data_IF_024082648206
#
_entry.id   IF_024082648206
#
_cell.length_a   1.000
_cell.length_b   1.000
_cell.length_c   1.000
_cell.angle_alpha   90.00
_cell.angle_beta   90.00
_cell.angle_gamma   90.00
#
_symmetry.space_group_name_H-M   'P 1'
#
loop_
_entity.id
_entity.type
_entity.pdbx_description
1 polymer ?
#
# COMPACT_ATOMS: atom_id res chain seq x y z
N UNK A 1 1.87 1.94 -7.58
CA UNK A 1 1.13 1.99 -6.32
C UNK A 1 0.32 1.15 -5.95
N UNK A 2 -0.62 1.02 -5.32
CA UNK A 2 -1.52 0.36 -4.30
C UNK A 2 -3.06 1.42 -3.70
N UNK A 3 -3.98 1.20 -3.50
CA UNK A 3 -5.16 1.55 -2.95
C UNK A 3 -4.92 1.43 -1.96
N UNK A 4 -5.71 2.03 -0.88
CA UNK A 4 -5.40 1.97 0.93
C UNK A 4 -6.64 0.91 0.94
N UNK A 5 -7.61 0.35 0.58
CA UNK A 5 -8.58 -0.87 0.64
C UNK A 5 -8.05 -1.84 -0.36
N UNK A 6 -6.89 -2.08 -0.82
CA UNK A 6 -6.71 -3.14 -1.12
C UNK A 6 -6.04 -4.21 0.01
N UNK A 7 -6.54 -5.82 -0.21
CA UNK A 7 -6.71 -6.85 1.02
C UNK A 7 -5.30 -7.19 0.97
N UNK A 8 -4.69 -7.33 2.13
CA UNK A 8 -3.85 -8.33 2.39
C UNK A 8 -3.29 -9.45 1.74
N UNK A 9 -2.79 -9.84 1.34
CA UNK A 9 -1.91 -10.69 0.10
C UNK A 9 -1.77 -10.38 -1.43
N UNK A 10 -2.38 -9.37 -1.33
CA UNK A 10 -2.05 -8.60 -2.68
C UNK A 10 -0.01 -7.99 -3.46
N UNK A 11 0.06 -8.02 -4.32
CA UNK A 11 1.61 -8.48 -4.79
C UNK A 11 1.49 -6.93 -4.95
N UNK A 12 3.14 -6.39 -4.71
CA UNK A 12 3.53 -5.35 -4.66
C UNK A 12 4.18 -5.23 -5.75
N UNK A 13 5.02 -6.02 -5.64
CA UNK A 13 6.08 -5.77 -6.79
C UNK A 13 7.08 -7.30 -7.06
N UNK A 14 7.76 -7.89 -8.20
CA UNK A 14 8.57 -8.98 -7.71
C UNK A 14 9.83 -7.98 -8.33
N UNK A 15 10.45 -8.83 -7.52
CA UNK A 15 12.32 -7.90 -7.64
C UNK A 15 13.19 -9.86 -7.86
N UNK A 16 13.96 -9.31 -8.52
CA UNK A 16 14.66 -10.20 -9.28
C UNK A 16 16.21 -9.89 -9.08
N UNK A 17 17.05 -11.04 -8.69
CA UNK A 17 18.51 -11.15 -8.78
C UNK A 17 18.96 -11.94 -9.47
N UNK A 18 20.35 -11.96 -9.88
CA UNK A 18 21.09 -12.59 -10.70
C UNK A 18 22.76 -12.94 -10.14
N UNK A 19 22.97 -14.37 -10.38
CA UNK A 19 24.52 -14.50 -9.50
C UNK A 19 24.97 -15.25 -10.96
N UNK A 20 26.48 -14.53 -11.37
CA UNK A 20 27.50 -15.23 -12.21
C UNK A 20 28.50 -16.51 -11.84
N UNK A 21 27.60 -16.94 -10.57
CA UNK A 21 29.40 -18.51 -10.42
C UNK A 21 28.35 -19.13 -11.31
N UNK A 22 29.38 -19.94 -11.37
CA UNK A 22 29.29 -21.25 -12.34
C UNK A 22 28.27 -22.32 -11.99
N UNK A 23 28.91 -22.92 -10.87
CA UNK A 23 28.30 -23.47 -9.91
C UNK A 23 26.76 -23.08 -9.29
N UNK A 24 25.92 -24.20 -9.60
CA UNK A 24 23.84 -23.27 -9.04
C UNK A 24 24.02 -23.43 -7.65
N UNK A 25 25.05 -24.05 -6.83
CA UNK A 25 24.97 -24.00 -5.44
C UNK A 25 25.11 -23.23 -4.90
N UNK A 26 26.18 -22.43 -5.46
CA UNK A 26 26.84 -20.71 -4.88
C UNK A 26 25.36 -19.73 -5.56
N UNK A 27 24.85 -19.83 -6.38
CA UNK A 27 24.13 -19.49 -6.92
C UNK A 27 22.27 -18.76 -6.20
N UNK A 28 22.46 -20.03 -5.09
CA UNK A 28 21.28 -19.99 -4.50
C UNK A 28 20.84 -19.12 -3.51
N UNK A 29 20.19 -18.28 -3.25
CA UNK A 29 19.57 -17.03 -2.53
C UNK A 29 19.34 -17.00 -1.53
N UNK A 30 19.07 -16.01 -0.39
CA UNK A 30 17.85 -16.22 0.59
C UNK A 30 17.86 -14.80 0.44
N UNK A 31 16.02 -13.46 1.05
CA UNK A 31 15.80 -12.83 0.66
C UNK A 31 14.97 -11.72 2.11
N UNK A 32 15.36 -10.76 2.59
CA UNK A 32 14.77 -10.57 3.77
C UNK A 32 14.66 -9.12 3.61
N UNK A 33 13.66 -8.39 4.24
CA UNK A 33 13.30 -6.65 4.32
C UNK A 33 14.50 -6.22 5.33
N UNK A 34 15.44 -5.35 4.88
CA UNK A 34 15.92 -5.10 6.09
C UNK A 34 16.13 -3.77 6.96
N UNK A 35 15.23 -2.78 6.13
CA UNK A 35 14.57 -1.62 6.50
C UNK A 35 13.90 -1.05 5.73
N UNK A 36 12.38 -0.54 6.84
CA UNK A 36 11.78 0.27 6.32
C UNK A 36 10.33 -0.17 6.25
N UNK A 37 9.79 -1.01 7.20
CA UNK A 37 8.89 -2.12 7.52
C UNK A 37 9.01 -2.79 9.14
N UNK A 38 9.02 -1.57 9.70
CA UNK A 38 9.09 -2.05 11.02
C UNK A 38 7.79 -2.40 11.80
N UNK A 39 6.66 -2.44 11.28
CA UNK A 39 5.67 -2.77 11.79
C UNK A 39 4.93 -4.05 10.73
N UNK A 40 5.85 -4.66 10.20
CA UNK A 40 5.44 -5.92 9.21
C UNK A 40 4.47 -5.97 8.23
N UNK A 41 4.40 -4.64 7.95
CA UNK A 41 3.36 -4.03 7.09
C UNK A 41 3.12 -5.09 5.67
N UNK A 42 4.76 -5.68 5.24
CA UNK A 42 4.73 -6.75 3.87
C UNK A 42 5.15 -7.70 4.16
N UNK A 43 5.77 -8.73 3.34
CA UNK A 43 6.25 -9.59 2.98
C UNK A 43 6.80 -10.21 2.30
N UNK A 44 7.88 -11.20 2.17
CA UNK A 44 8.75 -11.69 0.91
C UNK A 44 8.26 -12.93 0.51
N UNK A 45 7.84 -13.34 -0.40
CA UNK A 45 7.32 -14.79 -0.70
C UNK A 45 8.06 -15.20 -2.28
N UNK A 46 8.69 -16.50 -1.78
CA UNK A 46 9.83 -17.30 -3.31
C UNK A 46 9.44 -18.68 -2.88
N UNK A 47 10.36 -19.04 -4.35
CA UNK A 47 10.31 -20.57 -4.25
C UNK A 47 11.66 -20.87 -3.83
N UNK A 48 12.16 -21.79 -3.41
CA UNK A 48 13.20 -22.75 -3.40
C UNK A 48 14.18 -22.10 -4.97
N UNK A 49 15.61 -21.99 -5.07
CA UNK A 49 16.21 -22.02 -5.81
C UNK A 49 15.44 -20.95 -7.16
N UNK A 50 14.67 -19.88 -6.58
CA UNK A 50 14.34 -18.71 -7.70
C UNK A 50 14.91 -17.40 -7.60
N UNK A 51 15.40 -17.20 -8.69
CA UNK A 51 15.96 -15.85 -9.02
C UNK A 51 14.86 -14.66 -8.61
N UNK A 52 13.34 -14.73 -8.35
CA UNK A 52 12.62 -13.82 -7.97
C UNK A 52 12.29 -13.96 -6.65
N UNK A 53 12.10 -12.97 -5.93
CA UNK A 53 10.81 -12.71 -5.10
C UNK A 53 9.88 -11.63 -5.03
N UNK A 54 8.92 -12.03 -4.73
CA UNK A 54 7.93 -11.32 -4.42
C UNK A 54 7.50 -10.50 -3.28
N UNK A 55 7.54 -8.81 -3.61
CA UNK A 55 7.12 -8.43 -1.90
C UNK A 55 5.37 -8.09 -2.45
N UNK A 56 5.09 -8.85 -1.01
CA UNK A 56 3.25 -8.91 -0.96
C UNK A 56 2.90 -7.89 0.43
N UNK A 57 1.85 -7.26 -0.12
CA UNK A 57 0.89 -6.80 1.37
C UNK A 57 0.55 -7.82 2.57
N UNK A 58 0.99 -7.30 3.74
CA UNK A 58 0.79 -8.42 5.17
C UNK A 58 -0.56 -7.57 5.97
N UNK A 59 -0.75 -6.35 5.86
CA UNK A 59 -1.79 -5.45 6.54
C UNK A 59 -2.47 -4.48 5.86
N UNK A 60 -3.56 -4.51 6.14
CA UNK A 60 -4.09 -3.26 5.29
C UNK A 60 -3.38 -1.96 5.38
N UNK A 61 -3.49 -1.46 4.47
CA UNK A 61 -3.28 0.02 4.26
C UNK A 61 -4.05 1.17 4.49
N UNK A 62 -3.21 2.37 4.92
CA UNK A 62 -4.22 3.60 4.85
C UNK A 62 -3.70 4.91 4.70
N UNK A 63 -4.14 5.41 3.69
CA UNK A 63 -3.87 7.06 3.41
C UNK A 63 -3.04 7.48 4.12
N UNK A 64 -4.30 7.41 5.17
CA UNK A 64 -4.38 8.58 6.46
C UNK A 64 -3.16 8.60 7.21
N UNK A 65 -2.65 6.97 7.52
CA UNK A 65 -1.86 7.07 8.60
C UNK A 65 -0.36 6.87 8.15
N UNK A 66 -0.42 6.55 6.66
CA UNK A 66 1.10 6.49 5.87
C UNK A 66 1.03 6.84 4.25
N UNK A 67 1.31 8.31 3.54
CA UNK A 67 0.64 8.31 1.78
C UNK A 67 1.93 7.38 1.16
N UNK A 68 2.93 7.19 1.73
CA UNK A 68 4.04 5.67 1.29
C UNK A 68 4.47 5.05 2.07
N UNK A 69 5.51 4.39 1.97
CA UNK A 69 5.97 3.45 2.07
C UNK A 69 7.19 3.51 1.36
N UNK A 70 8.56 3.49 2.33
CA UNK A 70 10.04 2.58 1.83
C UNK A 70 10.76 1.89 2.61
N UNK A 71 10.68 0.42 1.19
CA UNK A 71 11.51 -0.69 1.86
C UNK A 71 12.59 -1.01 1.14
N UNK A 72 13.57 -1.72 1.99
CA UNK A 72 15.23 -1.86 1.68
C UNK A 72 14.89 -3.52 1.34
N UNK A 73 14.82 -4.26 0.30
CA UNK A 73 15.45 -5.64 0.38
C UNK A 73 16.56 -5.77 0.10
N UNK A 74 16.75 -7.20 1.15
CA UNK A 74 18.32 -7.10 0.52
C UNK A 74 18.46 -9.07 0.38
N UNK A 75 18.93 -8.95 -0.51
CA UNK A 75 19.50 -10.65 -1.05
C UNK A 75 20.80 -10.84 -0.80
N UNK A 76 21.39 -12.25 -0.78
CA UNK A 76 22.34 -12.45 0.08
C UNK A 76 22.64 -14.04 -0.64
N UNK A 77 23.74 -14.41 -1.00
CA UNK A 77 23.86 -16.16 -0.86
C UNK A 77 23.67 -16.42 0.21
N UNK A 78 23.40 -17.86 0.01
CA UNK A 78 22.57 -19.05 1.09
C UNK A 78 23.81 -19.23 1.65
N UNK A 79 24.72 -19.42 0.60
CA UNK A 79 26.66 -20.15 0.79
C UNK A 79 27.22 -18.92 1.13
N UNK A 80 28.35 -19.31 2.22
CA UNK A 80 29.46 -18.27 2.72
C UNK A 80 30.36 -18.00 1.50
N UNK A 81 30.49 -16.60 1.27
CA UNK A 81 31.58 -15.99 0.33
C UNK A 81 32.76 -16.49 0.63
N UNK A 82 33.44 -16.63 -1.06
CA UNK A 82 34.83 -16.92 -0.74
C UNK A 82 36.00 -15.99 -1.04
N UNK A 83 36.71 -15.42 -0.78
CA UNK A 83 37.57 -14.74 -1.46
C UNK A 83 38.41 -13.33 -0.91
N UNK A 84 39.05 -12.36 -1.71
CA UNK A 84 39.50 -11.26 -0.42
C UNK A 84 38.12 -10.23 0.02
N UNK A 85 37.06 -10.68 0.04
CA UNK A 85 35.94 -9.88 0.84
C UNK A 85 35.00 -10.38 0.09
N UNK A 86 33.74 -11.52 1.00
CA UNK A 86 32.53 -10.98 0.72
C UNK A 86 32.25 -9.76 0.06
N UNK A 87 31.18 -9.42 -1.36
CA UNK A 87 30.36 -8.36 -2.04
C UNK A 87 29.61 -7.81 -0.47
N UNK A 88 29.32 -6.52 -1.02
CA UNK A 88 28.34 -6.64 -0.08
C UNK A 88 26.86 -6.93 -0.59
N UNK A 89 26.05 -7.65 0.43
CA UNK A 89 24.74 -8.33 -0.21
C UNK A 89 24.22 -7.32 -1.54
N UNK A 90 23.12 -7.49 -2.36
CA UNK A 90 22.53 -6.53 -3.13
C UNK A 90 21.56 -6.52 -2.41
N UNK A 91 21.32 -4.99 -2.31
CA UNK A 91 20.25 -4.27 -1.83
C UNK A 91 18.91 -3.60 -3.28
N UNK A 92 17.71 -3.11 -3.32
CA UNK A 92 16.71 -2.94 -3.47
C UNK A 92 15.58 -2.34 -3.09
N UNK A 93 15.33 -0.77 -3.65
CA UNK A 93 14.49 0.10 -2.75
C UNK A 93 13.28 -0.10 -3.34
N UNK A 94 12.12 -0.76 -2.95
CA UNK A 94 11.01 -0.50 -3.51
C UNK A 94 10.14 0.57 -2.12
N UNK A 95 9.72 1.64 -3.57
CA UNK A 95 8.72 2.42 -3.06
C UNK A 95 7.27 2.67 -3.52
N UNK A 96 6.60 2.06 -2.31
CA UNK A 96 4.95 1.98 -2.28
C UNK A 96 4.31 3.38 -2.02
N UNK A 97 3.47 3.38 -3.24
CA UNK A 97 2.47 5.18 -2.59
C UNK A 97 1.29 4.90 -2.51
N UNK A 98 0.48 5.19 -1.49
CA UNK A 98 -0.61 4.01 -0.92
C UNK A 98 -1.50 5.48 -1.95
N UNK A 99 -2.91 5.23 -2.64
CA UNK A 99 -4.05 6.09 -3.35
C UNK A 99 -5.03 5.90 -2.25
N UNK A 100 -5.36 7.02 -1.96
CA UNK A 100 -6.81 7.38 -1.01
C UNK A 100 -7.88 7.05 -2.07
N UNK A 101 -8.46 6.18 -0.97
CA UNK A 101 -9.89 5.39 -1.67
C UNK A 101 -11.14 6.61 -1.55
N UNK A 102 -11.90 7.62 -2.11
CA UNK A 102 -12.82 8.48 -1.80
C UNK A 102 -13.96 7.42 -2.03
N UNK A 103 -14.71 7.63 -1.38
CA UNK A 103 -16.11 6.99 -0.78
C UNK A 103 -16.71 7.89 -2.05
N UNK A 104 -17.70 7.43 -2.34
CA UNK A 104 -18.90 7.95 -2.95
C UNK A 104 -19.52 9.07 -1.77
N UNK A 105 -20.05 10.02 -2.40
CA UNK A 105 -20.82 11.17 -1.33
C UNK A 105 -22.56 10.34 -1.68
N UNK A 106 -22.74 10.32 -0.37
CA UNK A 106 -24.34 9.63 -0.28
C UNK A 106 -25.33 10.44 0.57
N UNK A 107 -26.00 10.56 -0.09
CA UNK A 107 -27.10 10.99 0.66
C UNK A 107 -27.65 10.70 2.16
N UNK A 108 -28.16 11.69 2.85
CA UNK A 108 -28.61 10.70 3.86
C UNK A 108 -29.90 10.00 3.80
N UNK A 109 -30.63 10.29 3.19
CA UNK A 109 -31.88 10.08 2.90
C UNK A 109 -32.32 9.68 1.39
N UNK A 110 -33.43 8.27 0.89
CA UNK A 110 -33.39 7.74 -0.22
C UNK A 110 -34.72 9.07 -0.85
N UNK A 111 -35.71 9.73 0.10
CA UNK A 111 -36.71 10.51 -0.60
C UNK A 111 -36.48 12.12 0.53
N UNK A 112 -36.33 13.14 0.04
CA UNK A 112 -36.56 14.53 0.70
C UNK A 112 -37.92 15.01 0.44
N UNK A 113 -38.68 15.24 1.49
CA UNK A 113 -40.06 15.94 1.61
C UNK A 113 -40.02 17.46 2.47
N UNK A 114 -41.07 18.05 1.99
CA UNK A 114 -40.90 19.26 3.07
C UNK A 114 -42.43 19.59 2.06
N UNK A 115 -43.41 20.37 3.14
CA UNK A 115 -44.28 20.43 3.21
C UNK A 115 -44.43 22.44 2.97
N UNK A 116 -45.08 23.01 2.39
CA UNK A 116 -45.15 24.45 2.12
C UNK A 116 -46.97 25.20 2.06
N UNK A 117 -46.70 26.39 2.29
CA UNK A 117 -48.16 27.41 2.26
C UNK A 117 -48.24 27.06 0.76
N UNK A 118 -49.69 27.41 0.61
CA UNK A 118 -50.03 27.91 -1.13
C UNK A 118 -49.54 29.32 -1.10
N UNK A 119 -49.40 29.99 -0.48
CA UNK A 119 -49.01 31.25 -0.28
C UNK A 119 -47.63 31.54 -0.48
N UNK A 120 -46.82 30.77 -0.55
CA UNK A 120 -45.47 30.79 -0.79
C UNK A 120 -44.76 31.66 -1.77
N UNK A 121 -43.78 32.59 -2.07
CA UNK A 121 -44.11 33.56 -3.52
C UNK A 121 -42.97 32.36 -4.18
N UNK A 122 -42.94 32.52 -5.44
CA UNK A 122 -42.44 32.48 -6.75
C UNK A 122 -40.86 32.70 -6.40
N UNK A 123 -39.62 31.87 -6.32
CA UNK A 123 -38.59 32.07 -6.41
C UNK A 123 -37.74 31.34 -4.82
N UNK A 124 -39.10 30.83 -4.13
CA UNK A 124 -38.53 30.70 -2.76
C UNK A 124 -38.08 29.39 -2.64
N UNK A 125 -36.83 29.58 -1.71
CA UNK A 125 -35.93 28.55 -1.46
C UNK A 125 -36.39 27.62 -0.54
N UNK A 126 -36.75 26.12 -0.71
CA UNK A 126 -38.04 25.10 -0.37
C UNK A 126 -36.79 24.26 0.86
N UNK A 127 -35.54 23.49 0.05
CA UNK A 127 -34.91 22.89 0.64
C UNK A 127 -33.06 23.07 0.05
N UNK A 128 -32.27 22.58 1.01
CA UNK A 128 -30.79 22.56 0.76
C UNK A 128 -30.66 20.74 1.30
N UNK A 129 -30.15 20.61 -0.02
CA UNK A 129 -29.53 18.62 0.16
C UNK A 129 -28.06 18.92 0.05
N UNK A 130 -27.37 18.57 1.24
CA UNK A 130 -26.22 17.97 1.14
C UNK A 130 -25.65 16.94 1.68
N UNK A 131 -25.27 16.52 0.53
CA UNK A 131 -24.46 14.63 0.35
C UNK A 131 -23.48 14.57 2.20
N UNK A 132 -23.73 13.61 2.77
CA UNK A 132 -22.76 13.40 3.45
C UNK A 132 -21.70 12.92 2.57
N UNK A 133 -20.73 13.43 3.47
CA UNK A 133 -19.01 13.32 3.03
C UNK A 133 -18.04 12.39 4.34
N UNK A 134 -18.36 11.12 3.92
CA UNK A 134 -17.74 9.85 4.84
C UNK A 134 -16.67 10.27 5.41
N UNK A 135 -15.58 11.06 4.94
CA UNK A 135 -14.19 11.66 4.81
C UNK A 135 -14.05 12.86 5.93
N UNK A 136 -15.33 13.46 5.91
CA UNK A 136 -15.21 15.20 6.49
C UNK A 136 -14.38 14.72 8.45
N UNK A 137 -12.86 15.04 8.17
CA UNK A 137 -12.39 15.20 9.69
C UNK A 137 -12.66 16.41 9.92
N UNK A 138 -13.46 16.69 11.31
CA UNK A 138 -13.62 17.41 11.79
C UNK A 138 -12.46 18.07 12.34
N UNK A 139 -12.00 19.28 11.69
CA UNK A 139 -10.72 19.80 12.67
C UNK A 139 -11.55 20.47 13.72
N UNK A 140 -11.41 19.65 14.66
CA UNK A 140 -11.40 20.52 16.24
C UNK A 140 -10.38 20.80 16.46
N UNK A 141 -10.35 22.36 16.21
CA UNK A 141 -9.72 23.36 17.13
C UNK A 141 -9.82 23.81 18.30
N UNK A 142 -8.79 23.60 19.16
CA UNK A 142 -9.46 23.82 20.77
C UNK A 142 -8.45 25.37 20.81
#
# INVERSE_FOLDING_TARGET
>A
TLPEDVKPGALVATLMATDADLEPAFRLMDFAIEEGDPEGIFDLSWEPDSDHVQLRLRKNLSYEAAPDHKVVVVVSNIEELVGPGPGPAATATVTILVERVVAPLKLDQESYETSIPVSTPAGSLLLTIQPSDPMSRTLSSL
#
